data_IF_593035657953
#
_entry.id   IF_593035657953
#
_cell.length_a   1.000
_cell.length_b   1.000
_cell.length_c   1.000
_cell.angle_alpha   90.00
_cell.angle_beta   90.00
_cell.angle_gamma   90.00
#
_symmetry.space_group_name_H-M   'P 1'
#
loop_
_entity.id
_entity.type
_entity.pdbx_description
1 polymer ?
#
# COMPACT_ATOMS: atom_id res chain seq x y z
N UNK A 1 25.58 30.66 -29.88
CA UNK A 1 24.63 29.64 -29.68
C UNK A 1 23.79 30.13 -28.20
N UNK A 2 22.57 30.42 -28.74
CA UNK A 2 21.56 30.99 -27.89
C UNK A 2 21.22 29.11 -27.30
N UNK A 3 21.63 29.14 -25.81
CA UNK A 3 21.10 28.16 -25.03
C UNK A 3 19.39 28.06 -24.58
N UNK A 4 18.89 26.98 -25.59
CA UNK A 4 17.75 26.73 -25.35
C UNK A 4 17.30 26.59 -23.59
N UNK A 5 16.49 27.56 -23.13
CA UNK A 5 16.11 27.54 -21.61
C UNK A 5 15.28 26.20 -21.68
N UNK A 6 15.62 24.84 -20.90
CA UNK A 6 14.83 23.92 -20.64
C UNK A 6 13.82 24.27 -19.45
N UNK A 7 12.85 24.32 -19.81
CA UNK A 7 11.47 24.04 -18.56
C UNK A 7 11.61 23.26 -17.79
N UNK A 8 11.55 23.33 -16.97
CA UNK A 8 11.54 22.58 -15.83
C UNK A 8 9.98 21.86 -15.50
N UNK A 9 9.75 21.01 -15.66
CA UNK A 9 8.26 20.41 -15.58
C UNK A 9 8.39 19.29 -13.97
N UNK A 10 6.92 19.69 -13.28
CA UNK A 10 7.20 20.06 -12.26
C UNK A 10 5.83 18.81 -12.11
N UNK A 11 5.42 18.05 -11.71
CA UNK A 11 4.54 17.30 -11.40
C UNK A 11 4.56 16.91 -9.89
N UNK A 12 2.95 16.93 -9.14
CA UNK A 12 2.89 16.87 -8.07
C UNK A 12 1.54 15.58 -7.68
N UNK A 13 1.47 14.34 -6.83
CA UNK A 13 1.11 13.75 -6.40
C UNK A 13 0.96 13.48 -5.03
N UNK A 14 -0.40 14.09 -4.30
CA UNK A 14 -0.78 13.86 -3.09
C UNK A 14 -1.85 13.15 -2.64
N UNK A 15 -1.95 12.65 -1.80
CA UNK A 15 -2.80 11.48 -0.89
C UNK A 15 -2.98 11.25 0.15
N UNK A 16 -4.30 11.55 0.80
CA UNK A 16 -4.60 11.97 2.18
C UNK A 16 -5.35 10.79 2.84
N UNK A 17 -5.43 9.78 3.41
CA UNK A 17 -5.66 8.82 3.81
C UNK A 17 -6.49 8.81 5.60
N UNK A 18 -7.61 8.50 5.15
CA UNK A 18 -8.59 8.31 6.83
C UNK A 18 -8.43 6.60 6.71
N UNK A 19 -8.00 5.80 8.16
CA UNK A 19 -8.33 4.99 8.48
C UNK A 19 -8.71 4.75 9.30
N UNK A 20 -9.91 3.46 9.29
CA UNK A 20 -10.42 3.29 10.46
C UNK A 20 -10.27 1.85 11.04
N UNK A 21 -9.86 1.45 11.79
CA UNK A 21 -10.06 -0.40 12.46
C UNK A 21 -10.51 -0.68 13.85
N UNK A 22 -11.24 -2.10 13.56
CA UNK A 22 -11.71 -2.69 14.53
C UNK A 22 -11.69 -4.04 14.97
N UNK A 23 -11.50 -4.40 15.93
CA UNK A 23 -11.63 -5.53 16.61
C UNK A 23 -12.95 -6.15 16.50
N UNK A 24 -13.57 -6.92 15.84
CA UNK A 24 -14.70 -7.18 15.65
C UNK A 24 -14.64 -8.57 16.93
N UNK A 25 -14.06 -8.96 16.69
CA UNK A 25 -14.22 -10.77 17.58
C UNK A 25 -12.66 -10.72 18.15
N UNK A 26 -12.29 -11.64 19.39
CA UNK A 26 -11.18 -11.48 19.69
C UNK A 26 -10.32 -12.27 18.86
N UNK A 27 -10.83 -12.86 17.58
CA UNK A 27 -9.87 -13.86 16.94
C UNK A 27 -9.78 -12.73 15.79
N UNK A 28 -10.71 -11.89 15.55
CA UNK A 28 -10.86 -11.27 14.12
C UNK A 28 -11.02 -9.43 14.11
N UNK A 29 -10.49 -8.73 13.11
CA UNK A 29 -10.25 -7.45 13.36
C UNK A 29 -10.64 -6.80 11.62
N UNK A 30 -11.15 -5.90 11.74
CA UNK A 30 -11.61 -5.47 10.00
C UNK A 30 -10.92 -3.82 10.14
N UNK A 31 -10.55 -3.82 8.79
CA UNK A 31 -10.68 -1.95 8.74
C UNK A 31 -10.29 -2.14 6.96
N UNK A 32 -10.80 -0.62 7.19
CA UNK A 32 -11.13 0.70 5.81
C UNK A 32 -9.98 1.51 5.63
N UNK A 33 -10.08 1.75 4.80
CA UNK A 33 -9.46 3.02 4.12
C UNK A 33 -10.02 3.77 3.10
N UNK A 34 -10.01 5.23 3.53
CA UNK A 34 -10.80 6.29 2.14
C UNK A 34 -9.38 6.99 2.09
N UNK A 35 -8.91 6.93 0.62
CA UNK A 35 -7.75 7.76 0.29
C UNK A 35 -8.89 8.92 -0.59
N UNK A 36 -8.01 9.95 -0.37
CA UNK A 36 -8.56 11.27 -1.32
C UNK A 36 -7.04 11.64 -2.02
N UNK A 37 -7.29 11.29 -3.49
CA UNK A 37 -6.21 11.38 -4.60
C UNK A 37 -6.26 12.93 -5.19
N UNK A 38 -5.32 13.48 -5.11
CA UNK A 38 -5.01 14.71 -5.85
C UNK A 38 -3.30 14.00 -6.73
N UNK A 39 -3.35 14.71 -8.50
CA UNK A 39 -2.48 14.56 -8.97
C UNK A 39 -2.22 15.87 -9.84
N UNK A 40 -1.42 16.43 -10.29
CA UNK A 40 -1.34 18.14 -11.15
C UNK A 40 0.21 17.50 -12.16
N UNK A 41 -0.37 17.65 -13.07
CA UNK A 41 0.27 17.53 -14.42
C UNK A 41 0.85 18.49 -14.85
N UNK A 42 2.47 18.16 -15.18
CA UNK A 42 3.36 19.87 -15.46
C UNK A 42 3.17 20.41 -16.89
N UNK A 43 1.68 20.15 -17.19
CA UNK A 43 0.95 20.97 -18.99
C UNK A 43 0.58 22.25 -18.29
N UNK A 44 -0.13 22.23 -17.17
CA UNK A 44 -0.53 23.64 -17.05
C UNK A 44 -1.06 23.70 -15.72
N UNK A 45 -1.33 25.10 -14.91
CA UNK A 45 -0.83 24.94 -13.22
C UNK A 45 -2.52 24.34 -12.82
N UNK A 46 -3.47 24.76 -13.90
CA UNK A 46 -5.11 24.31 -13.83
C UNK A 46 -5.21 22.84 -13.90
N UNK A 47 -4.37 22.14 -14.54
CA UNK A 47 -4.89 20.87 -15.06
C UNK A 47 -4.41 19.68 -13.86
N UNK A 48 -5.57 19.53 -13.28
CA UNK A 48 -5.25 18.46 -11.76
C UNK A 48 -6.32 17.25 -12.12
N UNK A 49 -6.03 16.44 -11.70
CA UNK A 49 -6.81 14.81 -11.47
C UNK A 49 -7.28 14.66 -10.18
N UNK A 50 -8.49 14.35 -9.66
CA UNK A 50 -8.85 14.20 -8.29
C UNK A 50 -9.73 13.00 -8.28
N UNK A 51 -9.58 12.23 -6.85
CA UNK A 51 -10.34 11.00 -7.28
C UNK A 51 -10.21 10.57 -5.68
N UNK A 52 -11.10 9.61 -5.83
CA UNK A 52 -11.65 8.50 -4.27
C UNK A 52 -11.19 7.05 -4.56
N UNK A 53 -10.46 6.66 -3.56
CA UNK A 53 -10.42 5.08 -3.55
C UNK A 53 -10.64 4.62 -2.19
N UNK A 54 -10.93 3.15 -2.21
CA UNK A 54 -11.09 2.82 -0.92
C UNK A 54 -10.66 1.42 -0.86
N UNK A 55 -9.52 1.05 0.36
CA UNK A 55 -8.72 -0.17 1.12
C UNK A 55 -10.54 -1.04 1.86
N UNK A 56 -9.84 -2.26 1.82
CA UNK A 56 -10.35 -3.53 3.20
C UNK A 56 -9.52 -4.11 3.33
N UNK A 57 -9.42 -4.49 4.43
CA UNK A 57 -8.36 -5.60 5.53
C UNK A 57 -9.33 -5.83 6.14
N UNK A 58 -9.14 -7.59 6.12
CA UNK A 58 -9.31 -8.64 7.61
C UNK A 58 -7.39 -9.57 8.04
N UNK A 59 -7.95 -9.31 9.73
CA UNK A 59 -7.06 -10.30 10.21
C UNK A 59 -7.62 -11.27 11.11
N UNK A 60 -7.24 -12.29 11.08
CA UNK A 60 -7.64 -13.57 11.55
C UNK A 60 -6.69 -13.67 12.28
N UNK A 61 -6.86 -13.99 13.71
CA UNK A 61 -5.80 -14.57 14.67
C UNK A 61 -6.12 -15.91 14.87
N UNK A 62 -5.25 -17.32 14.08
CA UNK A 62 -5.57 -18.38 14.87
C UNK A 62 -4.63 -18.98 16.06
N UNK A 63 -4.91 -18.93 16.84
CA UNK A 63 -4.53 -19.40 18.59
C UNK A 63 -3.55 -18.27 18.52
N UNK A 64 -2.75 -18.63 19.41
CA UNK A 64 -1.35 -17.37 20.06
C UNK A 64 -0.51 -17.38 18.51
N UNK A 65 0.17 -18.28 17.90
CA UNK A 65 1.30 -18.26 16.76
C UNK A 65 0.88 -17.70 15.64
N UNK A 66 -0.35 -17.47 15.36
CA UNK A 66 -0.63 -17.52 13.60
C UNK A 66 -1.68 -16.40 13.46
N UNK A 67 -1.57 -15.95 12.58
CA UNK A 67 -2.02 -14.81 11.92
C UNK A 67 -2.67 -14.72 10.49
N UNK A 68 -3.52 -14.91 9.64
CA UNK A 68 -3.30 -14.52 8.62
C UNK A 68 -4.26 -12.88 8.11
N UNK A 69 -3.86 -12.55 7.64
CA UNK A 69 -4.39 -11.41 6.50
C UNK A 69 -4.80 -11.42 5.58
N UNK A 70 -6.22 -10.57 5.16
CA UNK A 70 -6.57 -10.23 3.63
C UNK A 70 -6.90 -8.97 3.57
N UNK A 71 -6.21 -8.56 2.70
CA UNK A 71 -6.63 -7.06 1.88
C UNK A 71 -6.67 -6.95 0.66
N UNK A 72 -7.88 -5.74 0.52
CA UNK A 72 -8.17 -5.71 -1.37
C UNK A 72 -7.98 -4.08 -1.22
N UNK A 73 -6.97 -3.41 -2.49
CA UNK A 73 -6.59 -2.29 -2.18
C UNK A 73 -7.23 -1.76 -3.71
N UNK A 74 -6.90 0.07 -3.72
CA UNK A 74 -7.64 0.36 -4.84
C UNK A 74 -9.12 -0.09 -5.19
N UNK A 75 -9.99 -0.36 -4.36
CA UNK A 75 -11.54 -0.38 -4.73
C UNK A 75 -11.70 0.58 -5.25
N UNK A 76 -12.10 0.41 -6.91
CA UNK A 76 -12.93 1.50 -7.81
C UNK A 76 -11.99 3.36 -7.47
N UNK A 77 -10.46 3.00 -7.20
CA UNK A 77 -9.37 3.95 -6.88
C UNK A 77 -9.41 4.45 -8.89
N UNK A 78 -9.80 6.04 -8.66
CA UNK A 78 -9.42 6.67 -9.97
C UNK A 78 -9.11 8.19 -9.54
N UNK A 79 -8.17 8.74 -10.60
CA UNK A 79 -8.38 10.06 -11.01
C UNK A 79 -9.48 10.74 -11.94
N UNK A 80 -10.50 11.40 -11.90
CA UNK A 80 -11.21 12.24 -12.52
C UNK A 80 -10.11 13.44 -13.23
N UNK A 81 -9.69 13.52 -14.64
CA UNK A 81 -9.29 14.89 -15.16
C UNK A 81 -10.07 15.23 -15.92
N UNK A 82 -10.02 16.69 -15.80
CA UNK A 82 -11.14 17.74 -16.48
C UNK A 82 -10.64 18.56 -16.95
N UNK A 83 -10.31 18.23 -18.80
CA UNK A 83 -9.46 19.00 -19.64
C UNK A 83 -10.82 20.44 -20.38
N UNK A 84 -11.87 20.81 -19.60
CA UNK A 84 -13.12 21.84 -20.02
C UNK A 84 -12.46 22.86 -20.01
N UNK A 85 -11.73 22.74 -18.88
CA UNK A 85 -10.51 24.50 -18.26
C UNK A 85 -9.69 24.66 -19.39
N UNK A 86 -8.71 23.17 -19.79
CA UNK A 86 -7.83 23.73 -21.17
C UNK A 86 -8.54 24.16 -22.58
N UNK A 87 -9.50 23.74 -23.13
CA UNK A 87 -10.13 23.30 -24.58
C UNK A 87 -11.63 23.26 -24.11
N UNK A 88 -12.40 24.61 -24.99
CA UNK A 88 -13.51 24.28 -25.26
C UNK A 88 -14.49 23.56 -25.49
N UNK A 89 -14.13 21.79 -26.02
CA UNK A 89 -14.61 20.96 -26.13
C UNK A 89 -13.77 19.70 -25.25
N UNK A 90 -13.73 20.61 -24.08
CA UNK A 90 -12.81 19.04 -23.19
C UNK A 90 -13.86 18.43 -22.71
N UNK A 91 -13.53 17.35 -22.30
CA UNK A 91 -14.21 16.29 -21.57
C UNK A 91 -13.38 15.47 -20.36
N UNK A 92 -14.76 15.03 -19.53
CA UNK A 92 -13.79 14.54 -18.17
C UNK A 92 -13.55 12.95 -18.73
N UNK A 93 -12.05 12.73 -17.75
CA UNK A 93 -11.66 11.54 -18.35
C UNK A 93 -11.18 10.53 -17.07
N UNK A 94 -11.93 9.38 -16.36
CA UNK A 94 -11.79 9.01 -15.70
C UNK A 94 -9.97 7.86 -15.91
N UNK A 95 -9.01 7.85 -15.31
CA UNK A 95 -7.88 7.03 -15.33
C UNK A 95 -7.87 6.20 -13.65
N UNK A 96 -7.93 4.93 -13.88
CA UNK A 96 -8.62 3.88 -13.22
C UNK A 96 -7.35 3.33 -12.60
N UNK A 97 -7.14 2.94 -11.41
CA UNK A 97 -6.15 2.20 -10.84
C UNK A 97 -6.53 0.70 -10.41
N UNK A 98 -5.55 -0.04 -10.83
CA UNK A 98 -5.90 -1.50 -11.03
C UNK A 98 -6.17 -1.90 -9.47
N UNK A 99 -6.84 -2.63 -9.10
CA UNK A 99 -7.52 -3.56 -7.63
C UNK A 99 -6.38 -4.24 -7.42
N UNK A 100 -5.77 -4.34 -6.25
CA UNK A 100 -4.69 -5.48 -5.44
C UNK A 100 -4.96 -5.97 -4.50
N UNK A 101 -4.93 -7.08 -4.84
CA UNK A 101 -5.40 -8.35 -3.84
C UNK A 101 -4.58 -9.14 -2.90
N UNK A 102 -4.25 -8.74 -1.60
CA UNK A 102 -3.03 -9.41 -1.00
C UNK A 102 -3.64 -10.58 0.07
N UNK A 103 -3.34 -10.99 0.16
CA UNK A 103 -3.22 -12.20 2.06
C UNK A 103 -1.99 -12.41 2.08
N UNK A 104 -2.14 -12.92 3.19
CA UNK A 104 -0.83 -12.91 4.18
C UNK A 104 -0.79 -13.82 5.13
N UNK A 105 0.73 -14.45 5.89
CA UNK A 105 0.46 -14.94 7.13
C UNK A 105 1.50 -14.81 7.96
N UNK A 106 1.67 -14.83 9.38
CA UNK A 106 2.37 -14.25 10.55
C UNK A 106 2.19 -15.67 10.98
N UNK A 107 3.27 -16.10 11.59
CA UNK A 107 3.74 -17.28 12.41
C UNK A 107 4.90 -17.40 13.55
N UNK A 108 4.74 -16.81 14.70
CA UNK A 108 5.17 -16.63 15.66
C UNK A 108 5.80 -18.07 16.37
N UNK A 109 7.09 -18.67 16.26
CA UNK A 109 7.66 -19.57 17.14
C UNK A 109 8.89 -18.97 18.00
N UNK A 110 8.87 -18.95 19.53
CA UNK A 110 9.90 -18.46 20.17
C UNK A 110 10.21 -17.27 19.96
N UNK A 111 11.20 -17.41 19.85
CA UNK A 111 12.21 -16.22 19.20
C UNK A 111 12.74 -16.17 17.64
N UNK A 112 11.63 -16.80 16.95
CA UNK A 112 11.71 -16.33 15.61
C UNK A 112 10.00 -16.02 14.90
N UNK A 113 10.12 -14.56 14.19
CA UNK A 113 8.61 -14.54 13.70
C UNK A 113 9.04 -15.05 12.02
N UNK A 114 7.97 -15.65 11.68
CA UNK A 114 8.14 -15.31 9.79
C UNK A 114 7.14 -15.31 9.45
N UNK A 115 6.92 -14.22 8.04
CA UNK A 115 5.78 -13.86 7.80
C UNK A 115 5.75 -13.79 6.35
N UNK A 116 5.21 -14.25 5.68
CA UNK A 116 4.87 -14.39 4.27
C UNK A 116 3.52 -13.61 3.71
N UNK A 117 3.63 -13.42 2.38
CA UNK A 117 2.76 -12.55 1.68
C UNK A 117 3.14 -12.80 0.34
N UNK A 118 1.55 -12.90 -0.44
CA UNK A 118 1.51 -13.12 -1.61
C UNK A 118 -0.14 -11.95 -2.51
N UNK A 119 0.25 -11.86 -3.64
CA UNK A 119 -1.28 -11.08 -4.23
C UNK A 119 -1.14 -10.92 -5.52
N UNK A 120 -2.43 -10.40 -6.11
CA UNK A 120 -2.52 -10.17 -7.79
C UNK A 120 -3.10 -8.56 -7.90
N UNK A 121 -2.13 -8.39 -9.14
CA UNK A 121 -2.95 -6.99 -9.68
C UNK A 121 -3.84 -7.43 -10.47
N UNK A 122 -5.31 -6.61 -10.65
CA UNK A 122 -6.29 -7.04 -11.59
C UNK A 122 -6.61 -5.80 -12.57
N UNK A 123 -7.19 -5.41 -13.32
CA UNK A 123 -7.56 -4.32 -14.03
C UNK A 123 -9.32 -4.33 -13.94
N UNK A 124 -9.96 -5.56 -13.36
CA UNK A 124 -11.41 -5.51 -13.47
C UNK A 124 -11.85 -4.33 -12.72
N UNK A 125 -12.85 -4.08 -13.06
CA UNK A 125 -13.98 -2.64 -12.91
C UNK A 125 -15.38 -3.49 -12.67
N UNK A 126 -15.46 -3.39 -11.39
CA UNK A 126 -16.96 -3.52 -10.76
C UNK A 126 -17.64 -3.10 -11.43
N UNK A 127 -18.98 -3.35 -12.07
CA UNK A 127 -19.64 -3.58 -13.02
C UNK A 127 -19.74 -2.80 -14.59
N UNK A 128 -18.69 -3.04 -15.08
CA UNK A 128 -18.70 -3.03 -16.56
C UNK A 128 -18.19 -4.43 -17.35
N UNK A 129 -18.98 -4.19 -18.40
CA UNK A 129 -18.94 -5.68 -18.91
C UNK A 129 -17.46 -5.03 -19.72
N UNK A 130 -16.68 -5.01 -19.83
CA UNK A 130 -15.41 -4.51 -20.74
C UNK A 130 -14.37 -6.38 -20.31
N UNK A 131 -13.81 -6.37 -21.54
CA UNK A 131 -13.26 -8.18 -21.77
C UNK A 131 -12.06 -7.84 -20.71
N UNK A 132 -12.28 -8.70 -19.52
CA UNK A 132 -11.20 -8.78 -18.56
C UNK A 132 -9.83 -9.36 -18.48
N UNK A 133 -8.97 -8.77 -19.24
CA UNK A 133 -7.74 -9.29 -19.14
C UNK A 133 -6.96 -9.00 -17.57
N UNK A 134 -6.82 -10.11 -16.86
CA UNK A 134 -7.08 -10.50 -15.69
C UNK A 134 -4.60 -10.38 -15.57
N UNK A 135 -4.68 -9.34 -15.44
CA UNK A 135 -2.75 -9.84 -15.59
C UNK A 135 -2.54 -9.84 -14.29
N UNK A 136 -2.49 -11.48 -13.73
CA UNK A 136 -2.09 -11.57 -12.67
C UNK A 136 -0.59 -11.75 -12.51
N UNK A 137 -0.20 -10.45 -12.08
CA UNK A 137 1.73 -10.03 -11.18
C UNK A 137 1.44 -10.65 -9.66
N UNK A 138 1.98 -12.15 -9.73
CA UNK A 138 2.41 -12.69 -8.69
C UNK A 138 3.43 -11.75 -7.91
N UNK A 139 3.08 -11.38 -6.48
CA UNK A 139 4.03 -10.46 -5.99
C UNK A 139 4.12 -11.01 -4.27
N UNK A 140 4.60 -12.46 -4.71
CA UNK A 140 5.42 -12.86 -3.67
C UNK A 140 6.41 -12.07 -2.93
N UNK A 141 6.50 -12.50 -1.47
CA UNK A 141 7.07 -12.06 -0.36
C UNK A 141 7.56 -12.69 1.26
N UNK A 142 8.41 -13.10 1.59
CA UNK A 142 8.65 -13.92 2.85
C UNK A 142 9.56 -13.25 3.57
N UNK A 143 9.28 -13.36 4.61
CA UNK A 143 10.47 -12.52 6.06
C UNK A 143 10.53 -13.30 6.79
N UNK A 144 11.76 -13.33 7.86
CA UNK A 144 12.34 -13.57 8.82
C UNK A 144 12.62 -12.77 9.90
N UNK A 145 12.52 -13.13 11.44
CA UNK A 145 12.38 -11.98 12.12
C UNK A 145 13.14 -13.10 13.08
N UNK A 146 14.34 -12.74 13.65
CA UNK A 146 15.21 -13.49 15.05
C UNK A 146 15.44 -12.47 16.40
N UNK A 147 14.46 -12.53 16.91
CA UNK A 147 14.67 -11.99 18.19
C UNK A 147 16.13 -12.39 19.18
N UNK A 148 16.69 -11.82 19.71
CA UNK A 148 18.23 -12.41 20.68
C UNK A 148 17.78 -11.35 21.87
N UNK A 149 18.10 -11.77 23.01
CA UNK A 149 17.56 -11.25 24.90
C UNK A 149 16.34 -10.39 24.88
N UNK A 150 15.40 -10.43 23.70
CA UNK A 150 14.26 -9.59 23.74
C UNK A 150 15.25 -7.90 23.35
N UNK A 151 16.42 -8.09 22.83
CA UNK A 151 16.99 -6.32 22.76
C UNK A 151 17.16 -6.44 21.35
N UNK A 152 17.72 -7.45 20.84
CA UNK A 152 18.62 -7.48 19.34
C UNK A 152 17.54 -7.71 18.44
N UNK A 153 16.74 -7.60 16.45
CA UNK A 153 16.54 -7.89 16.03
C UNK A 153 17.16 -7.60 14.66
N UNK A 154 17.11 -9.57 13.99
CA UNK A 154 17.69 -9.11 12.87
C UNK A 154 16.70 -9.74 11.98
N UNK A 155 16.68 -9.30 10.82
CA UNK A 155 15.62 -9.76 9.67
C UNK A 155 16.01 -9.90 8.34
N UNK A 156 15.75 -10.68 7.84
CA UNK A 156 15.68 -11.20 6.49
C UNK A 156 14.62 -11.31 5.56
N UNK A 157 14.58 -10.69 4.51
CA UNK A 157 13.27 -11.25 3.80
C UNK A 157 13.45 -11.00 2.23
N UNK A 158 12.72 -11.69 1.05
CA UNK A 158 13.14 -11.33 -0.31
C UNK A 158 11.76 -11.36 -0.81
N UNK A 159 11.59 -10.59 -1.50
CA UNK A 159 10.80 -9.95 -2.35
C UNK A 159 10.36 -9.03 -3.42
N UNK A 160 9.93 -9.52 -4.53
CA UNK A 160 9.79 -8.71 -5.74
C UNK A 160 11.33 -9.02 -6.32
N UNK A 161 11.74 -10.35 -6.55
CA UNK A 161 13.18 -10.29 -6.68
C UNK A 161 14.71 -10.29 -5.91
N UNK A 162 14.25 -9.22 -4.86
CA UNK A 162 15.11 -8.32 -4.00
C UNK A 162 15.34 -9.03 -2.52
N UNK A 163 16.51 -9.13 -2.57
CA UNK A 163 16.64 -9.36 -0.77
C UNK A 163 17.10 -8.28 0.00
N UNK A 164 16.74 -8.22 1.09
CA UNK A 164 17.01 -7.16 2.26
C UNK A 164 17.46 -7.88 3.48
N UNK A 165 17.93 -7.04 4.06
CA UNK A 165 18.35 -7.53 5.72
C UNK A 165 17.87 -6.06 6.42
N UNK A 166 17.93 -6.26 7.53
CA UNK A 166 17.69 -5.25 8.59
C UNK A 166 18.00 -5.79 10.16
N UNK A 167 18.29 -4.87 10.59
CA UNK A 167 18.72 -4.87 12.50
C UNK A 167 17.77 -4.03 12.97
N UNK A 168 17.32 -3.78 14.31
CA UNK A 168 17.11 -3.49 15.73
C UNK A 168 17.16 -3.77 16.94
N UNK A 169 17.24 -2.51 17.55
CA UNK A 169 17.43 -3.09 18.79
C UNK A 169 16.54 -1.93 19.81
N UNK A 170 15.50 -2.88 20.80
CA UNK A 170 14.87 -2.25 21.80
C UNK A 170 16.00 -1.46 22.84
N UNK A 171 15.34 -0.61 23.23
CA UNK A 171 15.79 0.06 24.51
C UNK A 171 14.65 0.93 25.73
N UNK A 172 15.06 0.80 26.79
CA UNK A 172 14.04 1.32 27.87
C UNK A 172 14.83 2.95 28.18
N UNK A 173 14.22 4.07 27.26
CA UNK A 173 14.72 5.24 27.70
C UNK A 173 14.00 6.09 28.54
N UNK A 174 12.92 5.43 29.15
CA UNK A 174 12.14 5.81 30.18
C UNK A 174 11.79 5.18 30.68
N UNK A 175 11.08 4.49 32.12
CA UNK A 175 10.83 3.59 33.14
C UNK A 175 9.43 3.57 32.24
N UNK A 176 9.35 1.89 31.81
CA UNK A 176 7.59 1.72 30.95
C UNK A 176 7.55 2.27 29.82
N UNK A 177 8.84 2.82 28.84
CA UNK A 177 8.75 2.93 27.68
C UNK A 177 9.37 2.55 26.60
N UNK A 178 8.98 1.37 25.90
CA UNK A 178 9.75 0.35 25.16
C UNK A 178 9.91 1.69 23.75
N UNK A 179 11.55 1.99 23.44
CA UNK A 179 12.35 2.75 22.73
C UNK A 179 12.61 1.67 21.90
N UNK A 180 12.51 1.99 20.41
CA UNK A 180 13.54 0.92 19.49
C UNK A 180 13.87 1.56 18.04
N UNK A 181 14.86 1.81 17.98
CA UNK A 181 15.59 1.59 16.72
C UNK A 181 16.01 0.51 15.35
N UNK A 182 14.99 0.57 14.62
CA UNK A 182 15.02 -0.26 13.25
C UNK A 182 16.25 0.63 12.08
N UNK A 183 17.25 -0.03 11.65
CA UNK A 183 17.50 -0.44 10.01
C UNK A 183 17.76 -1.05 9.40
#
# INVERSE_FOLDING_TARGET
SAGQKTTMMQTSEDALMISFAQRILPWLSAGVNIKILQNQLPVNESYKGSGIGFDVGLLFKSGKATTFGLMIQDINSMYNWDSGDLYAEGRIYSEYFPTIYRFGTKFNYKNIRVVADGGFITNYRLGKNESNEIFVNLLPRVGIEYTYLDLYYFRGGLGNGRIAFGWGLEYDLIKDNDSRIDY
#
